data_IF_984236392599
#
_entry.id   IF_984236392599
#
_cell.length_a   1.000
_cell.length_b   1.000
_cell.length_c   1.000
_cell.angle_alpha   90.00
_cell.angle_beta   90.00
_cell.angle_gamma   90.00
#
_symmetry.space_group_name_H-M   'P 1'
#
loop_
_entity.id
_entity.type
_entity.pdbx_description
1 polymer ?
#
# COMPACT_ATOMS: atom_id res chain seq x y z
N UNK A 1 -15.95 2.07 16.79
CA UNK A 1 -15.34 1.79 15.60
C UNK A 1 -13.87 2.17 15.98
N UNK A 2 -12.83 1.15 16.05
CA UNK A 2 -11.34 1.56 16.26
C UNK A 2 -11.14 2.25 15.32
N UNK A 3 -9.54 2.71 15.11
CA UNK A 3 -8.44 3.18 13.59
C UNK A 3 -8.00 2.48 13.29
N UNK A 4 -7.82 0.74 13.64
CA UNK A 4 -7.54 -0.38 13.45
C UNK A 4 -8.78 -1.17 12.83
N UNK A 5 -10.25 -0.76 13.39
CA UNK A 5 -11.37 -1.54 12.33
C UNK A 5 -11.26 -0.59 10.60
N UNK A 6 -10.92 0.49 11.18
CA UNK A 6 -11.16 1.51 9.81
C UNK A 6 -9.93 0.78 8.98
N UNK A 7 -8.81 1.09 9.43
CA UNK A 7 -7.87 0.28 7.93
C UNK A 7 -8.08 -1.16 8.16
N UNK A 8 -8.81 -2.17 8.89
CA UNK A 8 -8.63 -3.40 8.55
C UNK A 8 -9.84 -3.67 7.01
N UNK A 9 -11.48 -2.66 7.22
CA UNK A 9 -11.87 -2.30 6.67
C UNK A 9 -12.00 -2.00 5.13
N UNK A 10 -10.89 -1.08 5.29
CA UNK A 10 -10.50 -0.50 3.91
C UNK A 10 -9.50 -1.49 2.77
N UNK A 11 -8.34 -2.08 3.77
CA UNK A 11 -8.16 -3.29 3.16
C UNK A 11 -8.93 -4.25 2.80
N UNK A 12 -9.85 -4.95 3.04
CA UNK A 12 -10.39 -5.51 2.66
C UNK A 12 -11.20 -5.94 1.73
N UNK A 13 -12.09 -3.98 1.72
CA UNK A 13 -12.52 -3.25 0.07
C UNK A 13 -11.13 -3.50 -0.87
N UNK A 14 -10.09 -3.13 -0.77
CA UNK A 14 -9.14 -3.57 -1.43
C UNK A 14 -8.76 -4.81 -2.32
N UNK A 15 -8.73 -5.31 -0.95
CA UNK A 15 -9.01 -7.13 -2.05
C UNK A 15 -9.60 -7.43 -2.19
N UNK A 16 -11.37 -7.08 -1.84
CA UNK A 16 -12.40 -7.24 -2.68
C UNK A 16 -12.10 -6.50 -4.17
N UNK A 17 -11.59 -5.99 -4.58
CA UNK A 17 -10.94 -5.29 -6.07
C UNK A 17 -11.99 -3.44 -5.67
N UNK A 18 -12.62 -3.27 -4.58
CA UNK A 18 -13.11 -1.88 -4.21
C UNK A 18 -11.97 -0.85 -3.88
N UNK A 19 -11.47 0.11 -4.50
CA UNK A 19 -9.94 0.64 -4.08
C UNK A 19 -10.27 1.96 -3.71
N UNK A 20 -12.02 2.20 -3.86
CA UNK A 20 -12.21 3.76 -3.07
C UNK A 20 -11.40 4.61 -3.31
N UNK A 21 -10.80 4.94 -2.56
CA UNK A 21 -9.74 6.65 -2.24
C UNK A 21 -8.36 5.99 -2.47
N UNK A 22 -7.91 5.79 -3.57
CA UNK A 22 -6.39 5.55 -3.57
C UNK A 22 -5.92 6.80 -4.92
N UNK A 23 -4.73 6.47 -4.79
CA UNK A 23 -3.35 7.61 -5.83
C UNK A 23 -2.45 6.71 -6.34
N UNK A 24 -2.71 6.62 -7.57
CA UNK A 24 -1.17 6.24 -8.25
C UNK A 24 -0.22 7.12 -7.72
N UNK A 25 0.94 6.43 -7.77
CA UNK A 25 2.44 7.56 -7.01
C UNK A 25 3.70 6.51 -8.00
N UNK A 26 4.93 7.14 -7.85
CA UNK A 26 5.85 6.47 -9.34
C UNK A 26 6.44 5.26 -8.57
N UNK A 27 7.22 5.00 -9.88
CA UNK A 27 7.30 3.00 -10.49
C UNK A 27 6.15 2.36 -10.08
N UNK A 28 4.99 2.27 -10.73
CA UNK A 28 3.94 1.72 -10.10
C UNK A 28 3.45 1.57 -8.55
N UNK A 29 3.89 2.15 -7.77
CA UNK A 29 3.57 2.27 -6.45
C UNK A 29 2.27 3.42 -6.13
N UNK A 30 1.46 2.56 -5.69
CA UNK A 30 -0.16 3.34 -5.26
C UNK A 30 -0.17 3.46 -3.64
N UNK A 31 -1.04 4.45 -3.54
CA UNK A 31 -1.42 4.71 -1.91
C UNK A 31 -2.98 4.54 -1.53
N UNK A 32 -3.08 3.87 -0.86
CA UNK A 32 -4.72 4.14 -0.19
C UNK A 32 -4.82 5.17 0.59
N UNK A 33 -5.51 5.69 0.81
CA UNK A 33 -6.03 6.49 1.31
C UNK A 33 -6.94 6.79 2.64
N UNK A 34 -6.81 6.89 3.59
CA UNK A 34 -7.47 6.29 4.50
C UNK A 34 -8.05 7.42 5.78
N UNK A 35 -9.11 8.66 5.20
CA UNK A 35 -9.43 9.58 6.33
C UNK A 35 -9.87 9.80 7.55
N UNK A 36 -9.16 9.37 8.25
CA UNK A 36 -10.06 9.15 9.42
C UNK A 36 -8.10 9.86 10.80
N UNK A 37 -8.86 10.21 11.62
CA UNK A 37 -7.54 10.69 12.43
C UNK A 37 -6.65 11.41 11.48
N UNK A 38 -5.67 11.33 12.25
CA UNK A 38 -4.39 11.87 11.35
C UNK A 38 -4.35 11.76 9.80
N UNK A 39 -4.92 10.97 9.49
CA UNK A 39 -5.23 10.16 7.56
C UNK A 39 -3.90 9.52 7.56
N UNK A 40 -4.67 8.06 7.75
CA UNK A 40 -3.96 7.09 7.22
C UNK A 40 -3.31 7.20 5.76
N UNK A 41 -2.12 6.38 5.67
CA UNK A 41 -1.67 5.80 4.41
C UNK A 41 -0.88 4.25 4.20
N UNK A 42 -1.78 3.57 2.90
CA UNK A 42 -1.31 2.24 2.89
C UNK A 42 -0.65 1.81 1.62
N UNK A 43 0.29 1.29 1.63
CA UNK A 43 1.19 1.13 0.55
C UNK A 43 1.01 0.41 -0.18
N UNK A 44 0.67 -0.09 -1.21
CA UNK A 44 0.91 -1.20 -2.31
C UNK A 44 0.82 -1.15 -4.12
N UNK A 45 1.38 -2.09 -4.78
CA UNK A 45 1.73 -2.44 -6.23
C UNK A 45 0.93 -3.63 -6.38
N UNK A 46 0.19 -3.07 -7.97
CA UNK A 46 -0.52 -4.25 -8.85
C UNK A 46 0.30 -4.54 -9.39
N UNK A 47 0.36 -6.17 -9.39
CA UNK A 47 1.51 -7.06 -10.15
C UNK A 47 0.50 -7.90 -11.15
N UNK A 48 0.28 -7.70 -12.46
CA UNK A 48 -1.06 -7.64 -12.59
C UNK A 48 -2.00 -7.82 -11.88
N UNK A 49 -3.18 -8.81 -11.83
CA UNK A 49 -3.89 -8.81 -10.71
C UNK A 49 -3.91 -9.16 -9.84
N UNK A 50 -2.63 -9.27 -9.19
CA UNK A 50 -2.12 -9.30 -7.83
C UNK A 50 -2.13 -8.26 -6.70
N UNK A 51 -3.00 -7.55 -5.82
CA UNK A 51 -2.58 -6.68 -5.29
C UNK A 51 -1.41 -7.38 -3.92
N UNK A 52 -0.35 -6.47 -3.94
CA UNK A 52 0.97 -6.86 -3.24
C UNK A 52 0.67 -5.29 -2.35
N UNK A 53 0.74 -5.80 -0.58
CA UNK A 53 0.77 -5.06 0.24
C UNK A 53 1.97 -4.36 0.77
N UNK A 54 2.54 -3.54 0.87
CA UNK A 54 3.86 -3.42 1.25
C UNK A 54 3.88 -2.67 2.43
N UNK A 55 4.35 -3.63 3.64
CA UNK A 55 3.76 -3.74 5.09
C UNK A 55 4.51 -2.56 5.59
N UNK A 56 4.52 -1.34 5.09
CA UNK A 56 4.87 0.13 5.14
C UNK A 56 3.42 0.94 5.41
N UNK A 57 3.06 1.59 6.33
CA UNK A 57 1.78 2.67 6.27
C UNK A 57 2.39 3.33 7.37
N UNK A 58 1.72 4.73 7.66
CA UNK A 58 2.15 5.52 8.07
C UNK A 58 0.89 6.89 8.05
N UNK A 59 0.53 7.85 8.64
CA UNK A 59 -0.27 8.89 8.45
C UNK A 59 0.45 10.32 7.63
N UNK A 60 -0.06 10.62 6.81
CA UNK A 60 0.45 11.76 6.05
C UNK A 60 1.25 12.78 6.38
N UNK A 61 1.61 12.92 8.11
CA UNK A 61 2.97 13.73 8.12
C UNK A 61 4.10 13.26 7.72
N UNK A 62 4.41 11.51 7.52
CA UNK A 62 5.68 11.05 7.27
C UNK A 62 5.48 10.47 6.03
N UNK A 63 4.47 10.96 5.16
CA UNK A 63 4.28 10.09 3.56
C UNK A 63 5.15 10.14 2.73
N UNK A 64 6.52 11.35 2.79
CA UNK A 64 7.30 11.06 1.75
C UNK A 64 8.33 9.96 2.59
N UNK A 65 8.38 9.56 3.96
CA UNK A 65 9.63 8.92 3.98
C UNK A 65 9.05 7.45 3.68
N UNK A 66 7.84 7.30 4.11
CA UNK A 66 6.57 6.16 4.07
C UNK A 66 6.96 5.95 2.15
N UNK A 67 6.85 6.77 1.15
CA UNK A 67 6.67 6.53 0.03
C UNK A 67 8.19 6.09 -0.84
N UNK A 68 9.32 6.64 0.12
CA UNK A 68 11.00 5.70 -0.33
C UNK A 68 11.36 4.49 -0.11
N UNK A 69 10.44 4.35 1.41
CA UNK A 69 10.34 2.59 2.21
C UNK A 69 9.56 1.72 1.38
N UNK A 70 8.63 2.21 0.87
CA UNK A 70 7.49 1.62 0.14
C UNK A 70 8.16 1.51 -0.88
N UNK A 71 9.39 2.35 -1.57
CA UNK A 71 9.88 1.66 -3.07
C UNK A 71 11.11 0.70 -2.45
N UNK A 72 11.64 0.62 -1.70
CA UNK A 72 12.44 -0.05 -1.02
C UNK A 72 12.27 -1.29 -1.23
N UNK A 73 11.24 -1.53 -0.51
CA UNK A 73 10.26 -3.07 -0.22
C UNK A 73 9.91 -3.18 -1.64
N UNK A 74 9.21 -2.69 -2.34
CA UNK A 74 8.94 -3.18 -3.29
C UNK A 74 10.34 -3.73 -4.47
N UNK A 75 11.23 -2.63 -4.17
CA UNK A 75 12.61 -3.50 -5.20
C UNK A 75 13.08 -4.87 -4.29
N UNK A 76 12.66 -4.93 -3.33
CA UNK A 76 13.56 -6.40 -2.44
C UNK A 76 12.11 -7.04 -3.07
N UNK A 77 11.03 -6.98 -2.71
CA UNK A 77 10.42 -7.87 -3.28
C UNK A 77 10.07 -8.52 -4.71
N UNK A 78 10.55 -7.77 -5.43
CA UNK A 78 10.59 -8.39 -6.89
C UNK A 78 11.87 -8.61 -7.03
N UNK A 79 13.21 -8.33 -6.51
CA UNK A 79 14.06 -9.26 -6.63
C UNK A 79 14.24 -10.60 -5.86
N UNK A 80 13.37 -10.70 -4.86
CA UNK A 80 13.21 -11.91 -4.46
C UNK A 80 12.44 -12.96 -5.25
N UNK A 81 11.75 -11.89 -6.10
CA UNK A 81 10.22 -13.16 -6.55
C UNK A 81 11.06 -13.47 -7.92
N UNK A 82 11.77 -12.74 -8.68
CA UNK A 82 12.74 -12.94 -10.07
C UNK A 82 13.35 -14.39 -9.42
N UNK A 83 14.14 -14.18 -8.43
CA UNK A 83 14.71 -15.80 -8.47
C UNK A 83 14.28 -16.78 -8.11
N UNK A 84 12.49 -17.12 -7.99
CA UNK A 84 12.20 -18.09 -7.74
C UNK A 84 10.73 -18.39 -9.03
N UNK A 85 10.95 -17.67 -9.85
CA UNK A 85 10.62 -18.06 -11.49
C UNK A 85 11.37 -18.96 -12.46
N UNK A 86 12.56 -19.25 -11.50
CA UNK A 86 13.12 -20.24 -12.69
C UNK A 86 13.19 -21.81 -12.52
#
# INVERSE_FOLDING_TARGET
MSTEAKIASRINRLAAGNFGDCRPLRQGLSELRINWGPGYRVYYVMLGRVCVLLLCGGDKRKQSSDIERALEYLKDYKERTARHET
#
